data_IF_946808663718
#
_entry.id   IF_946808663718
#
_cell.length_a   1.000
_cell.length_b   1.000
_cell.length_c   1.000
_cell.angle_alpha   90.00
_cell.angle_beta   90.00
_cell.angle_gamma   90.00
#
_symmetry.space_group_name_H-M   'P 1'
#
loop_
_entity.id
_entity.type
_entity.pdbx_description
1 polymer ?
#
# COMPACT_ATOMS: atom_id res chain seq x y z
N UNK A 1 -11.87 22.21 -6.20
CA UNK A 1 -13.30 21.10 -5.89
C UNK A 1 -13.28 21.32 -4.69
N UNK A 2 -13.88 20.95 -3.95
CA UNK A 2 -13.84 20.26 -2.46
C UNK A 2 -14.90 19.04 -2.32
N UNK A 3 -14.09 17.92 -2.01
CA UNK A 3 -14.63 16.80 -1.89
C UNK A 3 -15.68 16.88 -0.42
N UNK A 4 -16.82 16.72 -0.47
CA UNK A 4 -17.76 17.01 1.04
C UNK A 4 -17.42 16.08 2.27
N UNK A 5 -16.90 14.88 1.67
CA UNK A 5 -16.65 13.22 2.45
C UNK A 5 -15.63 13.08 3.00
N UNK A 6 -14.70 14.62 3.01
CA UNK A 6 -13.47 14.47 4.12
C UNK A 6 -13.24 15.55 4.92
N UNK A 7 -14.46 16.33 5.06
CA UNK A 7 -14.37 17.84 6.34
C UNK A 7 -14.09 17.48 7.42
N UNK A 8 -14.48 16.23 7.81
CA UNK A 8 -14.47 15.61 9.13
C UNK A 8 -12.93 15.14 9.50
N UNK A 9 -12.45 14.98 8.76
CA UNK A 9 -10.84 14.18 9.14
C UNK A 9 -9.85 15.00 8.87
N UNK A 10 -10.19 17.13 9.08
CA UNK A 10 -9.03 18.09 8.64
C UNK A 10 -8.63 18.01 7.00
N UNK A 11 -8.60 19.30 6.94
CA UNK A 11 -8.18 19.45 5.49
C UNK A 11 -6.48 18.92 5.47
N UNK A 12 -6.20 17.79 5.05
CA UNK A 12 -5.07 17.14 5.20
C UNK A 12 -5.24 16.45 4.00
N UNK A 13 -3.90 17.09 2.93
CA UNK A 13 -3.27 16.97 1.54
C UNK A 13 -3.02 15.02 1.73
N UNK A 14 -3.98 14.44 1.09
CA UNK A 14 -3.71 12.92 0.47
C UNK A 14 -2.02 13.28 0.18
N UNK A 15 -0.82 11.94 0.19
CA UNK A 15 0.26 12.23 -0.47
C UNK A 15 0.43 10.80 -0.69
N UNK A 16 1.66 10.51 -1.90
CA UNK A 16 2.23 9.25 -2.14
C UNK A 16 3.51 9.50 -2.57
N UNK A 17 3.85 8.39 -2.59
CA UNK A 17 5.82 8.46 -2.68
C UNK A 17 6.18 8.14 -4.24
N UNK A 18 5.08 7.08 -4.96
CA UNK A 18 4.92 7.18 -6.32
C UNK A 18 3.88 7.03 -7.22
N UNK A 19 3.89 7.14 -8.12
CA UNK A 19 2.88 7.04 -9.04
C UNK A 19 3.02 6.30 -10.14
N UNK A 20 2.44 5.19 -10.78
CA UNK A 20 2.52 4.76 -12.31
C UNK A 20 1.66 4.60 -13.27
N UNK A 21 1.94 5.46 -14.16
CA UNK A 21 0.96 5.91 -15.37
C UNK A 21 0.53 4.41 -15.98
N UNK A 22 -0.71 5.03 -17.15
CA UNK A 22 -1.01 3.54 -17.64
C UNK A 22 0.16 2.55 -18.81
N UNK A 23 1.23 3.56 -19.07
CA UNK A 23 2.41 3.11 -20.12
C UNK A 23 3.46 2.39 -19.16
N UNK A 24 3.83 2.28 -17.71
CA UNK A 24 4.35 2.07 -16.88
C UNK A 24 5.55 2.74 -16.35
N UNK A 25 5.35 4.32 -16.93
CA UNK A 25 6.49 5.14 -16.28
C UNK A 25 5.99 5.23 -15.01
N UNK A 26 6.87 5.19 -14.14
CA UNK A 26 6.99 5.67 -13.03
C UNK A 26 7.81 6.99 -12.32
N UNK A 27 6.93 7.52 -12.20
CA UNK A 27 6.87 9.44 -10.95
C UNK A 27 7.04 8.79 -9.72
N UNK A 28 8.58 8.98 -9.33
CA UNK A 28 8.72 9.71 -7.57
C UNK A 28 8.16 11.39 -7.60
N UNK A 29 7.28 11.28 -6.69
CA UNK A 29 6.66 12.62 -6.28
C UNK A 29 7.32 12.93 -5.26
N UNK A 30 7.22 12.24 -4.02
CA UNK A 30 8.27 12.84 -2.77
C UNK A 30 9.46 11.90 -2.20
N UNK A 31 10.37 12.24 -1.98
CA UNK A 31 11.36 10.93 -1.04
C UNK A 31 10.54 9.99 -0.54
N UNK A 32 11.18 8.42 -0.63
CA UNK A 32 11.34 7.42 0.31
C UNK A 32 11.05 7.34 1.97
N UNK A 33 11.49 8.17 2.06
CA UNK A 33 11.80 8.72 3.93
C UNK A 33 10.77 9.45 4.32
N UNK A 34 10.02 10.13 3.59
CA UNK A 34 9.41 11.05 4.30
C UNK A 34 7.86 10.52 4.13
N UNK A 35 7.29 10.38 5.14
CA UNK A 35 5.42 10.34 5.51
C UNK A 35 4.80 10.53 4.35
N UNK A 36 4.09 9.92 3.74
CA UNK A 36 2.88 9.81 3.12
C UNK A 36 1.68 10.05 3.74
N UNK A 37 0.12 10.44 3.38
CA UNK A 37 -0.43 9.87 4.13
C UNK A 37 -1.59 9.39 3.03
N UNK A 38 -1.10 8.30 2.59
CA UNK A 38 -2.05 7.23 1.52
C UNK A 38 -2.76 6.22 2.06
N UNK A 39 -2.79 5.42 3.56
CA UNK A 39 -3.15 4.16 4.03
C UNK A 39 -3.22 4.08 5.41
N UNK A 40 -4.77 4.55 5.92
CA UNK A 40 -4.71 4.87 7.45
C UNK A 40 -4.28 3.77 8.14
N UNK A 41 -3.42 4.07 9.74
CA UNK A 41 -3.02 3.18 10.63
C UNK A 41 -1.66 2.81 9.98
N UNK A 42 -0.95 2.71 8.86
CA UNK A 42 0.24 2.72 8.39
C UNK A 42 1.38 3.33 7.98
N UNK A 43 0.82 4.94 7.64
CA UNK A 43 1.50 5.59 7.04
C UNK A 43 2.88 6.13 7.35
N UNK A 44 3.21 5.87 8.76
CA UNK A 44 4.78 6.27 9.21
C UNK A 44 5.45 5.15 8.91
N UNK A 45 4.91 3.80 8.49
CA UNK A 45 5.92 2.67 7.64
C UNK A 45 5.48 1.91 6.73
N UNK A 46 5.17 3.00 5.75
CA UNK A 46 5.08 2.54 4.96
C UNK A 46 4.78 3.50 3.17
N UNK A 47 5.41 2.87 2.07
CA UNK A 47 5.68 3.63 0.81
C UNK A 47 4.73 3.44 -0.21
N UNK A 48 4.31 4.24 -0.51
CA UNK A 48 2.73 4.13 -1.20
C UNK A 48 3.04 4.32 -2.59
N UNK A 49 2.39 3.60 -3.14
CA UNK A 49 2.33 3.52 -4.84
C UNK A 49 1.24 3.57 -5.03
N UNK A 50 0.73 4.42 -5.95
CA UNK A 50 -0.82 4.77 -6.60
C UNK A 50 -0.31 4.64 -8.30
N UNK A 51 -1.13 3.66 -8.78
CA UNK A 51 -1.69 3.38 -9.84
C UNK A 51 -2.54 3.87 -11.08
N UNK A 52 -2.21 4.54 -11.96
CA UNK A 52 -3.65 5.79 -12.57
C UNK A 52 -4.15 5.14 -13.75
N UNK A 53 -5.50 4.43 -13.31
CA UNK A 53 -6.65 4.26 -13.47
C UNK A 53 -7.49 3.53 -12.26
N UNK A 54 -8.33 2.63 -13.04
CA UNK A 54 -8.80 1.42 -12.45
C UNK A 54 -10.32 2.02 -11.54
N UNK A 55 -10.56 2.81 -12.31
CA UNK A 55 -12.03 3.95 -11.77
C UNK A 55 -12.97 2.56 -11.46
N UNK A 56 -14.06 2.74 -10.92
CA UNK A 56 -15.21 2.33 -9.97
C UNK A 56 -15.46 0.68 -10.06
N UNK A 57 -14.29 0.42 -9.36
CA UNK A 57 -13.62 -1.12 -9.12
C UNK A 57 -13.64 -1.88 -10.51
N UNK A 58 -13.22 -1.22 -11.55
CA UNK A 58 -12.70 -2.36 -12.34
C UNK A 58 -11.16 -2.43 -12.64
N UNK A 59 -11.33 -3.71 -12.26
CA UNK A 59 -9.74 -4.29 -12.34
C UNK A 59 -9.12 -3.56 -14.25
N UNK A 60 -9.03 -2.44 -14.09
CA UNK A 60 -8.52 -2.25 -15.59
C UNK A 60 -6.53 -1.64 -15.28
N UNK A 61 -6.16 -1.76 -14.83
CA UNK A 61 -4.95 -1.94 -14.21
C UNK A 61 -3.89 -2.77 -15.71
N UNK A 62 -2.86 -1.92 -16.28
CA UNK A 62 -2.23 -2.37 -17.28
C UNK A 62 -1.61 -3.55 -17.09
N UNK A 63 -0.73 -4.45 -17.80
CA UNK A 63 0.82 -5.20 -17.98
C UNK A 63 1.71 -4.68 -17.44
N UNK A 64 1.75 -3.40 -17.78
CA UNK A 64 2.92 -1.99 -18.20
C UNK A 64 3.19 -1.49 -16.63
N UNK A 65 1.68 -1.76 -15.90
CA UNK A 65 2.07 -0.97 -14.62
C UNK A 65 2.23 -2.24 -13.50
N UNK A 66 1.60 -3.53 -14.16
CA UNK A 66 2.65 -4.48 -13.14
C UNK A 66 4.06 -5.10 -13.23
N UNK A 67 4.71 -4.55 -14.37
CA UNK A 67 5.89 -4.45 -14.80
C UNK A 67 6.48 -3.51 -13.92
N UNK A 68 6.30 -2.56 -14.35
CA UNK A 68 6.68 -1.34 -13.24
C UNK A 68 6.76 -1.67 -11.71
N UNK A 69 5.90 -2.19 -11.24
CA UNK A 69 5.43 -2.00 -10.17
C UNK A 69 6.53 -3.07 -9.38
N UNK A 70 6.24 -4.14 -10.32
CA UNK A 70 7.16 -5.58 -10.32
C UNK A 70 9.43 -4.77 -9.98
N UNK A 71 9.52 -3.71 -10.64
CA UNK A 71 10.95 -3.46 -11.02
C UNK A 71 10.89 -2.41 -9.72
N UNK A 72 9.92 -1.57 -9.52
CA UNK A 72 10.00 -0.81 -7.98
C UNK A 72 9.86 -1.59 -6.80
N UNK A 73 9.60 -2.42 -6.38
CA UNK A 73 9.15 -3.39 -5.65
C UNK A 73 10.70 -3.90 -5.31
N UNK A 74 11.22 -4.47 -6.60
CA UNK A 74 12.56 -5.24 -6.24
C UNK A 74 13.82 -4.09 -5.95
N UNK A 75 13.63 -2.88 -6.42
CA UNK A 75 14.64 -1.85 -5.96
C UNK A 75 14.24 -1.26 -4.45
N UNK A 76 13.14 -1.00 -4.46
CA UNK A 76 13.19 -0.81 -2.88
C UNK A 76 13.44 -2.05 -1.90
N UNK A 77 13.24 -2.93 -2.00
CA UNK A 77 13.60 -4.63 -1.66
C UNK A 77 14.88 -4.82 -1.31
N UNK A 78 15.67 -3.63 -2.39
CA UNK A 78 17.05 -3.77 -2.24
C UNK A 78 17.77 -2.69 -1.41
N UNK A 79 17.28 -1.87 -1.81
CA UNK A 79 17.66 -0.17 -1.01
C UNK A 79 17.36 -0.87 0.42
N UNK A 80 16.56 -1.04 0.86
CA UNK A 80 15.88 -1.13 2.20
C UNK A 80 15.67 -2.31 2.80
N UNK A 81 16.68 -3.11 3.26
CA UNK A 81 16.39 -4.50 3.86
C UNK A 81 15.51 -4.86 5.08
N UNK A 82 14.66 -3.73 5.74
CA UNK A 82 13.86 -3.22 6.57
C UNK A 82 12.43 -4.28 5.95
N UNK A 83 12.39 -3.77 4.96
CA UNK A 83 10.79 -3.67 4.10
C UNK A 83 10.80 -4.90 3.95
N UNK A 84 9.66 -5.56 4.90
CA UNK A 84 9.04 -6.94 5.34
C UNK A 84 8.01 -7.87 4.26
N UNK A 85 7.12 -6.54 4.36
CA UNK A 85 5.43 -6.81 3.59
C UNK A 85 5.43 -6.01 1.91
N UNK A 86 4.80 -6.56 1.51
CA UNK A 86 4.22 -6.28 0.46
C UNK A 86 2.26 -6.47 0.27
N UNK A 87 1.65 -5.31 0.58
CA UNK A 87 0.38 -5.47 0.59
C UNK A 87 -0.42 -4.58 -0.30
N UNK A 88 -1.70 -4.88 -0.95
CA UNK A 88 -2.52 -3.79 -1.28
C UNK A 88 -3.20 -3.57 -0.55
N UNK A 89 -3.48 -1.99 -1.03
CA UNK A 89 -4.66 -1.11 -0.11
C UNK A 89 -5.64 -1.78 0.61
N UNK A 90 -6.68 -3.02 -0.16
CA UNK A 90 -7.53 -3.82 0.52
C UNK A 90 -7.13 -4.29 1.52
N UNK A 91 -5.67 -4.10 1.83
CA UNK A 91 -5.72 -5.21 2.97
C UNK A 91 -5.19 -4.65 4.14
N UNK A 92 -5.20 -3.47 4.11
CA UNK A 92 -4.17 -2.75 5.35
C UNK A 92 -4.96 -3.03 6.82
N UNK A 93 -6.38 -3.21 6.74
CA UNK A 93 -6.96 -3.51 8.05
C UNK A 93 -6.30 -4.78 8.94
N UNK A 94 -5.80 -5.33 8.39
CA UNK A 94 -5.19 -6.62 8.93
C UNK A 94 -3.54 -6.25 9.51
N UNK A 95 -3.50 -4.88 9.83
CA UNK A 95 -2.18 -4.74 10.29
C UNK A 95 -3.17 -4.38 11.83
N UNK A 96 -4.36 -4.21 12.04
CA UNK A 96 -4.85 -4.02 12.96
C UNK A 96 -4.07 -4.43 14.50
N UNK A 97 -3.82 -3.97 15.60
CA UNK A 97 -3.15 -4.66 16.76
C UNK A 97 -1.58 -5.06 16.46
N UNK A 98 -1.59 -5.16 15.02
CA UNK A 98 0.45 -5.00 14.93
C UNK A 98 1.27 -3.98 14.98
N UNK A 99 2.15 -3.94 15.92
CA UNK A 99 2.90 -2.72 16.21
C UNK A 99 3.76 -2.10 15.18
N UNK A 100 3.32 -2.13 13.98
CA UNK A 100 3.39 -1.08 12.98
C UNK A 100 2.34 -0.21 12.85
N UNK A 101 0.72 -0.14 13.36
CA UNK A 101 -0.27 -0.10 13.04
C UNK A 101 -0.32 1.29 13.95
N UNK A 102 -0.35 2.62 13.87
CA UNK A 102 -0.66 3.77 14.20
C UNK A 102 -1.56 4.50 14.27
N UNK A 103 -2.95 3.74 13.84
CA UNK A 103 -3.54 4.72 13.94
C UNK A 103 -5.12 5.00 15.51
N UNK A 104 -5.21 6.12 15.54
CA UNK A 104 -5.39 6.29 17.21
C UNK A 104 -7.12 6.75 16.77
N UNK A 105 -7.39 7.11 15.85
CA UNK A 105 -9.27 6.90 15.72
C UNK A 105 -10.09 5.65 15.53
N UNK A 106 -10.51 5.02 16.10
CA UNK A 106 -11.26 3.86 15.49
C UNK A 106 -12.28 3.58 15.04
N UNK A 107 -12.67 4.87 14.62
CA UNK A 107 -14.02 5.23 13.95
C UNK A 107 -13.71 6.20 12.83
N UNK A 108 -12.34 5.96 12.65
CA UNK A 108 -12.04 6.76 10.57
C UNK A 108 -11.58 5.06 10.27
N UNK A 109 -11.87 4.79 9.06
CA UNK A 109 -12.00 3.60 8.28
C UNK A 109 -12.40 3.82 6.84
N UNK A 110 -11.43 3.51 5.80
CA UNK A 110 -12.63 3.40 4.76
C UNK A 110 -12.10 1.37 4.53
N UNK A 111 -13.10 1.35 3.29
CA UNK A 111 -12.99 -0.24 2.32
C UNK A 111 -12.71 0.41 1.03
N UNK A 112 -11.77 -0.49 1.21
CA UNK A 112 -11.04 -0.14 -0.33
C UNK A 112 -10.58 -2.03 -0.86
N UNK A 113 -10.45 -1.38 -2.69
CA UNK A 113 -10.77 -2.84 -3.25
C UNK A 113 -9.63 -2.77 -3.98
N UNK A 114 -8.60 -1.47 -4.05
CA UNK A 114 -7.20 -1.02 -4.42
C UNK A 114 -6.54 -1.63 -4.04
N UNK A 115 -5.55 -2.11 -5.19
CA UNK A 115 -5.32 -2.51 -6.52
C UNK A 115 -5.92 -3.47 -7.28
N UNK A 116 -6.58 -4.58 -6.48
CA UNK A 116 -7.47 -5.29 -7.12
C UNK A 116 -5.96 -6.58 -6.81
N UNK A 117 -6.77 -7.66 -6.74
CA UNK A 117 -6.44 -9.35 -6.43
C UNK A 117 -5.86 -9.67 -7.60
N UNK A 118 -6.18 -9.84 -8.68
CA UNK A 118 -5.30 -9.81 -10.15
C UNK A 118 -3.97 -9.24 -9.78
N UNK A 119 -3.96 -7.78 -9.83
CA UNK A 119 -3.09 -7.11 -9.69
C UNK A 119 -1.69 -7.25 -8.41
N UNK A 120 -2.21 -7.63 -7.56
CA UNK A 120 -1.19 -7.79 -6.51
C UNK A 120 -0.92 -9.15 -6.46
N UNK A 121 -1.58 -10.30 -7.03
CA UNK A 121 -1.10 -11.84 -7.01
C UNK A 121 -0.08 -11.48 -7.93
N UNK A 122 -0.61 -10.76 -9.66
CA UNK A 122 0.86 -11.03 -10.45
C UNK A 122 1.96 -10.16 -10.02
N UNK A 123 1.95 -8.71 -9.23
CA UNK A 123 3.09 -8.16 -8.72
C UNK A 123 3.75 -8.70 -7.74
N UNK A 124 3.27 -9.47 -6.75
CA UNK A 124 3.89 -10.74 -6.25
C UNK A 124 4.44 -12.34 -6.33
N UNK A 125 4.05 -12.50 -7.39
CA UNK A 125 4.30 -14.11 -8.33
C UNK A 125 5.37 -13.02 -8.77
N UNK A 126 5.92 -12.03 -9.83
CA UNK A 126 7.10 -11.31 -10.58
C UNK A 126 8.48 -10.76 -9.57
N UNK A 127 7.99 -10.44 -7.78
CA UNK A 127 9.28 -10.20 -7.08
C UNK A 127 9.66 -11.24 -6.61
N UNK A 128 9.33 -12.53 -7.01
CA UNK A 128 10.04 -13.84 -7.09
C UNK A 128 10.58 -13.99 -5.46
N UNK A 129 11.48 -15.29 -5.50
CA UNK A 129 12.09 -15.18 -3.99
C UNK A 129 12.31 -14.58 -3.22
N UNK A 130 12.86 -13.23 -3.45
CA UNK A 130 12.67 -12.28 -2.45
C UNK A 130 11.26 -12.44 -1.35
N UNK A 131 10.78 -13.38 -0.06
CA UNK A 131 9.78 -13.09 0.11
C UNK A 131 9.30 -12.04 1.16
N UNK A 132 8.05 -11.61 0.83
CA UNK A 132 7.90 -10.48 1.46
C UNK A 132 6.63 -11.05 1.69
N UNK A 133 6.37 -10.61 3.04
CA UNK A 133 5.01 -11.02 3.76
C UNK A 133 3.81 -10.59 3.22
N UNK A 134 3.03 -11.44 3.45
CA UNK A 134 1.45 -10.89 2.90
C UNK A 134 0.39 -10.97 4.30
N UNK A 135 -1.07 -11.02 3.97
CA UNK A 135 -1.81 -10.82 5.21
C UNK A 135 -1.66 -12.09 6.09
N UNK A 136 -1.34 -13.47 5.58
CA UNK A 136 -1.14 -14.74 6.32
C UNK A 136 -0.27 -14.61 7.65
N UNK A 137 0.83 -13.86 7.21
CA UNK A 137 2.02 -13.81 7.88
C UNK A 137 1.72 -12.28 8.92
N UNK A 138 1.23 -11.40 9.07
CA UNK A 138 0.62 -10.15 9.26
C UNK A 138 -0.02 -11.20 10.61
N UNK A 139 -1.55 -11.72 10.51
CA UNK A 139 -2.36 -12.74 11.24
C UNK A 139 -1.97 -13.18 11.92
N UNK A 140 -0.63 -14.38 11.58
CA UNK A 140 -0.12 -15.03 12.44
C UNK A 140 0.77 -14.14 13.65
N UNK A 141 1.29 -13.09 12.90
CA UNK A 141 2.26 -12.10 14.52
C UNK A 141 1.38 -11.48 15.07
N UNK A 142 0.54 -11.16 14.89
CA UNK A 142 -0.91 -10.32 15.68
C UNK A 142 -1.36 -11.92 16.86
N UNK A 143 -1.45 -12.78 16.30
CA UNK A 143 -2.13 -14.14 17.19
C UNK A 143 -0.60 -14.30 18.09
N UNK A 144 0.49 -14.21 17.42
CA UNK A 144 1.55 -15.05 18.07
C UNK A 144 1.82 -13.91 19.72
N UNK A 145 1.80 -12.66 19.27
CA UNK A 145 1.88 -11.09 19.83
C UNK A 145 0.73 -11.36 21.26
N UNK A 146 -0.60 -12.41 20.96
CA UNK A 146 -1.52 -11.75 21.63
C UNK A 146 -1.17 -13.50 23.04
N UNK A 147 -0.18 -13.98 22.33
CA UNK A 147 -0.26 -15.60 23.30
C UNK A 147 1.26 -14.99 24.44
N UNK A 148 1.23 -14.12 24.49
CA UNK A 148 2.80 -13.83 25.12
C UNK A 148 2.33 -12.82 26.36
#
# INVERSE_FOLDING_TARGET
>A
GTRPDLQSAGQVNVAIQFVVDRDGTIHRLMPETWMARHCIGINYNSIGVENIGGQHGQDALTDAQIHANIQLVKYLLQKYQSIDYLIGHYEYQYFEGHPLWREVDASYRTEKIDPGHRFMQAVRDGVGRRKVKGVKAIQWEIADLNTK
#
